data_IF_017852004533
#
_entry.id   IF_017852004533
#
_cell.length_a   1.000
_cell.length_b   1.000
_cell.length_c   1.000
_cell.angle_alpha   90.00
_cell.angle_beta   90.00
_cell.angle_gamma   90.00
#
_symmetry.space_group_name_H-M   'P 1'
#
loop_
_entity.id
_entity.type
_entity.pdbx_description
1 polymer ?
#
# COMPACT_ATOMS: atom_id res chain seq x y z
N UNK A 1 22.98 14.96 -24.84
CA UNK A 1 23.48 13.87 -24.45
C UNK A 1 22.64 12.88 -24.47
N UNK A 2 22.27 11.78 -25.25
CA UNK A 2 21.21 10.57 -25.22
C UNK A 2 21.53 9.58 -24.24
N UNK A 3 20.34 9.08 -23.48
CA UNK A 3 20.22 8.48 -22.89
C UNK A 3 21.05 6.67 -23.14
N UNK A 4 21.59 5.83 -22.58
CA UNK A 4 21.83 4.46 -22.89
C UNK A 4 21.25 3.62 -22.79
N UNK A 5 21.24 3.05 -24.06
CA UNK A 5 19.90 1.32 -23.84
C UNK A 5 19.64 0.77 -22.98
N UNK A 6 20.66 0.75 -21.62
CA UNK A 6 19.43 0.17 -20.49
C UNK A 6 18.72 1.08 -19.69
N UNK A 7 19.06 2.56 -20.01
CA UNK A 7 17.97 3.60 -19.31
C UNK A 7 16.34 3.85 -20.31
N UNK A 8 16.50 3.04 -21.39
CA UNK A 8 15.55 2.88 -22.14
C UNK A 8 14.67 1.56 -21.96
N UNK A 9 15.52 0.45 -21.74
CA UNK A 9 14.77 -1.12 -20.85
C UNK A 9 14.35 -0.25 -19.45
N UNK A 10 15.21 -0.29 -18.64
CA UNK A 10 13.98 0.53 -17.28
C UNK A 10 13.20 1.11 -17.61
N UNK A 11 12.82 2.40 -18.68
CA UNK A 11 12.12 3.05 -18.65
C UNK A 11 10.23 2.27 -19.35
N UNK A 12 10.70 1.58 -20.15
CA UNK A 12 9.82 0.43 -20.65
C UNK A 12 9.49 -0.50 -19.72
N UNK A 13 10.38 -1.17 -18.88
CA UNK A 13 9.63 -1.87 -18.28
C UNK A 13 9.10 -1.07 -17.19
N UNK A 14 8.79 0.00 -16.75
CA UNK A 14 8.18 0.73 -15.81
C UNK A 14 6.87 0.80 -16.10
N UNK A 15 6.70 1.74 -17.64
CA UNK A 15 5.76 1.90 -18.12
C UNK A 15 4.73 0.79 -18.73
N UNK A 16 5.42 -0.82 -18.75
CA UNK A 16 4.44 -1.63 -19.29
C UNK A 16 4.19 -2.53 -17.84
N UNK A 17 5.16 -2.82 -17.09
CA UNK A 17 4.37 -3.18 -15.84
C UNK A 17 3.40 -3.08 -15.38
N UNK A 18 3.42 -1.38 -14.87
CA UNK A 18 2.19 -0.74 -14.30
C UNK A 18 1.10 -0.66 -15.20
N UNK A 19 0.96 -1.20 -16.51
CA UNK A 19 -0.50 -1.06 -17.11
C UNK A 19 -1.04 -2.36 -17.22
N UNK A 20 -0.23 -3.57 -17.27
CA UNK A 20 -0.73 -4.92 -17.48
C UNK A 20 -0.93 -5.28 -15.64
N UNK A 21 0.15 -5.27 -14.65
CA UNK A 21 -0.04 -5.29 -13.60
C UNK A 21 -1.27 -4.62 -12.89
N UNK A 22 -1.43 -3.43 -13.59
CA UNK A 22 -3.32 -2.95 -12.98
C UNK A 22 -4.14 -3.73 -13.42
N UNK A 23 -3.99 -3.73 -14.98
CA UNK A 23 -4.85 -4.65 -15.58
C UNK A 23 -5.29 -6.56 -14.75
N UNK A 24 -4.40 -6.91 -14.48
CA UNK A 24 -4.48 -8.42 -13.46
C UNK A 24 -4.89 -8.23 -12.32
N UNK A 25 -4.52 -6.88 -11.60
CA UNK A 25 -4.99 -6.69 -10.22
C UNK A 25 -6.73 -6.30 -10.38
N UNK A 26 -7.06 -5.61 -11.61
CA UNK A 26 -8.22 -4.99 -11.96
C UNK A 26 -9.39 -6.78 -11.94
N UNK A 27 -8.44 -7.61 -12.79
CA UNK A 27 -9.34 -9.17 -13.56
C UNK A 27 -9.14 -9.70 -12.39
N UNK A 28 -8.73 -9.63 -11.12
CA UNK A 28 -8.52 -10.85 -9.45
C UNK A 28 -9.52 -10.64 -9.09
N UNK A 29 -10.41 -9.48 -8.70
CA UNK A 29 -11.58 -9.44 -8.35
C UNK A 29 -11.47 -9.34 -7.13
N UNK A 30 -12.69 -10.00 -5.97
CA UNK A 30 -12.72 -9.47 -4.86
C UNK A 30 -11.71 -11.25 -3.58
N UNK A 31 -11.24 -11.16 -2.59
CA UNK A 31 -11.50 -11.88 -1.67
C UNK A 31 -11.99 -12.85 -0.94
N UNK A 32 -13.52 -12.43 -1.36
CA UNK A 32 -14.39 -13.47 -0.62
C UNK A 32 -14.03 -13.08 0.97
N UNK A 33 -14.06 -14.05 1.50
CA UNK A 33 -14.18 -14.30 3.66
C UNK A 33 -12.67 -14.77 3.67
N UNK A 34 -11.88 -14.43 2.79
CA UNK A 34 -10.62 -14.86 2.92
C UNK A 34 -9.56 -14.03 4.40
N UNK A 35 -9.86 -14.03 5.11
CA UNK A 35 -9.32 -12.66 6.28
C UNK A 35 -8.13 -11.69 5.73
N UNK A 36 -8.10 -10.64 5.75
CA UNK A 36 -7.79 -9.58 5.14
C UNK A 36 -7.30 -8.26 6.28
N UNK A 37 -6.09 -7.95 6.70
CA UNK A 37 -5.60 -6.68 7.53
C UNK A 37 -4.71 -5.91 6.36
N UNK A 38 -5.17 -4.62 6.35
CA UNK A 38 -4.53 -3.49 6.03
C UNK A 38 -3.98 -2.52 7.04
N UNK A 39 -2.46 -2.98 7.48
CA UNK A 39 -1.65 -1.82 7.79
C UNK A 39 -1.11 -0.77 7.20
N UNK A 40 -1.80 0.35 7.41
CA UNK A 40 -0.96 1.69 6.73
C UNK A 40 -0.70 2.62 7.65
N UNK A 41 0.58 3.07 7.30
CA UNK A 41 1.73 4.05 7.85
C UNK A 41 1.15 5.08 8.04
N UNK A 42 0.72 6.06 8.70
CA UNK A 42 1.10 7.30 8.77
C UNK A 42 1.55 8.53 9.29
N UNK A 43 3.06 8.64 9.04
CA UNK A 43 3.57 9.64 10.00
C UNK A 43 3.73 10.88 8.93
N UNK A 44 3.37 12.08 9.57
CA UNK A 44 3.54 13.24 8.63
C UNK A 44 4.73 13.88 8.34
N UNK A 45 6.05 13.45 9.19
CA UNK A 45 7.54 14.01 9.37
C UNK A 45 8.12 13.09 8.40
N UNK A 46 7.68 11.86 8.08
CA UNK A 46 8.13 11.56 6.82
C UNK A 46 7.96 12.58 5.26
N UNK A 47 7.17 13.48 5.65
CA UNK A 47 6.74 14.38 4.16
C UNK A 47 7.91 14.86 3.80
N UNK A 48 8.79 14.93 2.49
CA UNK A 48 9.37 16.17 2.34
C UNK A 48 8.93 17.40 2.21
N UNK A 49 10.15 18.09 2.91
CA UNK A 49 9.61 19.71 3.81
C UNK A 49 9.37 20.65 2.03
N UNK A 50 9.79 19.95 0.65
CA UNK A 50 9.65 20.89 -0.43
C UNK A 50 8.08 20.71 -0.93
N UNK A 51 7.27 19.58 -0.44
CA UNK A 51 5.77 19.13 -0.68
C UNK A 51 5.15 20.17 -0.07
N UNK A 52 4.14 20.76 -0.92
CA UNK A 52 2.95 22.01 -0.03
C UNK A 52 2.34 20.99 0.67
N UNK A 53 1.78 21.82 2.28
CA UNK A 53 1.13 20.79 2.71
C UNK A 53 -0.18 20.69 2.45
N UNK A 54 -0.72 21.14 1.80
CA UNK A 54 -2.11 20.75 1.10
C UNK A 54 -2.00 19.93 -0.01
N UNK A 55 -0.96 19.90 -0.29
CA UNK A 55 -0.66 18.56 -1.56
C UNK A 55 -0.83 17.16 -0.87
N UNK A 56 0.58 17.30 0.22
CA UNK A 56 0.82 16.12 1.24
C UNK A 56 -0.62 15.90 2.19
N UNK A 57 -1.59 16.75 2.66
CA UNK A 57 -2.43 16.49 2.75
C UNK A 57 -3.81 15.37 2.06
N UNK A 58 -3.50 16.30 1.12
CA UNK A 58 -4.80 15.22 -0.30
C UNK A 58 -4.41 13.66 -0.39
N UNK A 59 -3.02 13.79 -0.58
CA UNK A 59 -2.35 11.97 -0.99
C UNK A 59 -2.51 11.86 0.43
N UNK A 60 -2.14 12.01 1.31
CA UNK A 60 -2.59 11.25 2.98
C UNK A 60 -3.81 11.25 2.78
N UNK A 61 -4.80 12.17 2.87
CA UNK A 61 -6.37 11.32 2.08
C UNK A 61 -6.64 10.51 1.21
N UNK A 62 -6.71 10.57 0.17
CA UNK A 62 -6.25 9.47 -0.60
C UNK A 62 -6.01 8.40 -0.41
N UNK A 63 -4.88 8.42 0.07
CA UNK A 63 -3.75 6.87 0.75
C UNK A 63 -4.61 6.67 1.30
N UNK A 64 -4.54 6.93 3.07
CA UNK A 64 -4.72 6.35 4.06
C UNK A 64 -6.51 6.10 4.03
N UNK A 65 -6.91 7.31 3.73
CA UNK A 65 -8.91 7.06 3.56
C UNK A 65 -9.41 6.39 2.50
N UNK A 66 -9.72 6.85 1.29
CA UNK A 66 -9.96 5.95 0.44
C UNK A 66 -9.53 4.79 -0.35
N UNK A 67 -7.95 4.99 -0.85
CA UNK A 67 -7.03 3.77 -1.22
C UNK A 67 -6.94 2.34 -0.29
N UNK A 68 -6.46 3.06 1.10
CA UNK A 68 -6.34 1.14 1.54
C UNK A 68 -7.95 0.70 2.64
N UNK A 69 -8.99 1.58 2.55
CA UNK A 69 -9.97 1.00 2.65
C UNK A 69 -10.77 0.48 2.15
N UNK A 70 -10.67 0.99 0.27
CA UNK A 70 -11.00 -0.14 -0.86
C UNK A 70 -10.09 -1.04 -0.96
N UNK A 71 -8.87 -1.70 -0.79
CA UNK A 71 -8.28 -2.82 -0.52
C UNK A 71 -8.60 -3.26 0.43
N UNK A 72 -9.13 -3.06 1.83
CA UNK A 72 -9.27 -3.84 2.88
C UNK A 72 -11.08 -4.64 2.30
N UNK A 73 -11.46 -3.69 1.59
CA UNK A 73 -12.92 -4.25 1.40
C UNK A 73 -12.67 -5.31 -0.09
N UNK A 74 -11.77 -5.37 -0.58
CA UNK A 74 -11.93 -6.58 -1.00
C UNK A 74 -12.07 -8.31 -0.42
N UNK A 75 -11.93 -7.99 0.65
CA UNK A 75 -12.68 -8.82 1.92
C UNK A 75 -13.50 -8.37 2.46
N UNK A 76 -14.60 -9.10 2.84
CA UNK A 76 -15.84 -9.28 3.65
C UNK A 76 -15.18 -9.59 5.10
N UNK A 77 -14.15 -9.84 5.43
CA UNK A 77 -13.70 -9.65 6.67
C UNK A 77 -12.56 -9.02 6.68
N UNK A 78 -12.37 -7.74 5.59
CA UNK A 78 -11.61 -6.76 5.55
C UNK A 78 -11.28 -5.97 6.38
N UNK A 79 -9.94 -5.32 7.36
CA UNK A 79 -9.91 -4.16 8.41
C UNK A 79 -8.78 -3.68 7.85
N UNK A 80 -9.04 -2.33 7.93
CA UNK A 80 -7.72 -1.45 7.86
C UNK A 80 -7.45 -1.02 9.28
N UNK A 81 -5.86 -1.31 9.60
CA UNK A 81 -5.37 -0.06 11.00
C UNK A 81 -4.46 0.36 10.42
N UNK A 82 -4.77 1.69 11.14
CA UNK A 82 -3.59 3.22 10.65
C UNK A 82 -2.77 3.14 11.66
N UNK A 83 -1.40 3.19 11.78
CA UNK A 83 -0.55 3.31 12.55
C UNK A 83 0.65 4.24 12.76
N UNK A 84 0.90 4.98 13.59
CA UNK A 84 1.50 6.22 13.36
C UNK A 84 3.56 5.44 13.17
N UNK A 85 3.76 5.19 11.93
CA UNK A 85 4.80 4.67 11.85
C UNK A 85 5.17 5.36 10.23
N UNK A 86 6.59 5.33 9.95
CA UNK A 86 7.26 5.32 8.81
C UNK A 86 7.24 4.30 7.72
N UNK A 87 7.79 4.62 6.65
CA UNK A 87 7.90 3.25 5.97
C UNK A 87 8.29 2.11 6.25
N UNK A 88 9.39 1.95 7.42
CA UNK A 88 9.64 0.89 7.64
C UNK A 88 9.28 -0.02 9.22
N UNK A 89 7.72 0.21 8.87
CA UNK A 89 6.32 -0.27 9.83
C UNK A 89 7.20 -1.62 10.77
N UNK A 90 7.80 -2.66 10.12
CA UNK A 90 9.03 -3.94 10.82
C UNK A 90 9.40 -3.77 11.65
N UNK A 91 10.11 -2.60 11.39
CA UNK A 91 11.45 -2.17 12.40
C UNK A 91 10.87 -1.49 13.44
N UNK A 92 10.07 -0.46 13.13
CA UNK A 92 9.34 0.59 14.27
C UNK A 92 8.44 -0.38 14.95
N UNK A 93 7.41 -1.31 14.50
CA UNK A 93 6.40 -1.67 14.79
C UNK A 93 6.29 -3.21 15.08
N UNK A 94 7.04 -4.09 14.94
CA UNK A 94 6.87 -5.29 15.13
C UNK A 94 6.01 -6.14 15.38
N UNK A 95 5.38 -5.68 16.60
CA UNK A 95 5.03 -6.28 17.34
C UNK A 95 3.04 -6.32 16.65
N UNK A 96 2.78 -5.02 16.01
CA UNK A 96 2.07 -4.54 15.44
C UNK A 96 1.95 -5.81 13.59
N UNK A 97 2.66 -5.73 13.29
CA UNK A 97 2.60 -6.87 12.21
C UNK A 97 2.69 -8.14 12.37
N UNK A 98 3.57 -8.62 13.32
CA UNK A 98 3.40 -10.09 14.39
C UNK A 98 1.75 -10.38 14.54
N UNK A 99 1.55 -9.46 15.36
CA UNK A 99 -0.62 -9.53 16.24
C UNK A 99 -1.02 -9.91 14.58
N UNK A 100 -1.23 -9.09 13.56
CA UNK A 100 -1.72 -8.88 12.42
C UNK A 100 -1.32 -10.41 11.81
N UNK A 101 -0.38 -10.77 11.90
CA UNK A 101 -0.20 -11.77 11.29
C UNK A 101 -0.57 -13.64 12.11
N UNK A 102 -0.75 -13.22 13.44
CA UNK A 102 -1.11 -14.51 14.04
C UNK A 102 -2.62 -14.40 13.73
N UNK A 103 -3.68 -12.99 14.11
CA UNK A 103 -4.59 -12.93 13.76
C UNK A 103 -5.43 -13.49 12.25
N UNK A 104 -4.73 -13.02 10.90
CA UNK A 104 -4.91 -13.53 9.76
C UNK A 104 -4.82 -15.09 10.13
N UNK A 105 -3.71 -16.08 10.38
CA UNK A 105 -3.46 -17.45 10.68
C UNK A 105 -4.52 -17.79 11.46
N UNK A 106 -4.81 -17.44 12.63
CA UNK A 106 -6.25 -18.00 13.54
C UNK A 106 -7.57 -17.78 12.72
N UNK A 107 -7.66 -16.53 11.94
CA UNK A 107 -9.21 -16.57 11.10
C UNK A 107 -9.17 -17.23 9.91
N UNK A 108 -8.00 -17.99 9.24
CA UNK A 108 -8.11 -18.60 8.09
C UNK A 108 -8.15 -20.44 8.26
N UNK A 109 -8.00 -20.55 9.69
CA UNK A 109 -7.89 -21.84 10.65
C UNK A 109 -9.29 -22.24 11.44
#
# INVERSE_FOLDING_TARGET
MLPTKHQFTMIDEDQVFSTLSAAQVRSAGNLGDRPLIVLSAMRQDDIPSEIPRKDAQAEEDLWVHHLQPELARLSTRGKQLIIDSGHEMPTEHPEVVISAVHEVWLAAH
#
